data_IF_376608302050
#
_entry.id   IF_376608302050
#
_cell.length_a   1.000
_cell.length_b   1.000
_cell.length_c   1.000
_cell.angle_alpha   90.00
_cell.angle_beta   90.00
_cell.angle_gamma   90.00
#
_symmetry.space_group_name_H-M   'P 1'
#
loop_
_entity.id
_entity.type
_entity.pdbx_description
1 polymer ?
#
# COMPACT_ATOMS: atom_id res chain seq x y z
N UNK A 1 0.97 17.89 14.08
CA UNK A 1 1.01 16.87 14.19
C UNK A 1 0.53 15.72 12.79
N UNK A 2 1.34 14.97 12.17
CA UNK A 2 0.59 14.25 11.22
C UNK A 2 -0.14 12.84 11.39
N UNK A 3 -1.33 13.03 10.88
CA UNK A 3 -2.58 12.04 11.17
C UNK A 3 -2.42 11.01 10.43
N UNK A 4 -1.62 9.74 10.65
CA UNK A 4 -1.21 8.84 9.61
C UNK A 4 -2.69 8.09 9.83
N UNK A 5 -3.05 7.81 8.54
CA UNK A 5 -4.19 6.76 8.22
C UNK A 5 -4.00 5.14 8.05
N UNK A 6 -4.44 5.12 8.74
CA UNK A 6 -4.63 3.45 8.72
C UNK A 6 -5.55 2.80 7.78
N UNK A 7 -5.12 1.88 7.06
CA UNK A 7 -5.62 1.56 5.76
C UNK A 7 -5.78 -0.16 6.11
N UNK A 8 -7.44 -0.67 5.98
CA UNK A 8 -7.36 -1.78 6.45
C UNK A 8 -6.83 -2.81 4.81
N UNK A 9 -6.53 -4.12 4.79
CA UNK A 9 -6.04 -5.11 3.21
C UNK A 9 -7.33 -5.16 3.28
N UNK A 10 -8.45 -5.26 3.43
CA UNK A 10 -9.52 -5.81 2.70
C UNK A 10 -10.31 -4.58 1.99
N UNK A 11 -9.97 -3.31 2.68
CA UNK A 11 -10.61 -2.50 1.67
C UNK A 11 -9.47 -2.34 0.68
N UNK A 12 -8.62 -2.58 0.32
CA UNK A 12 -7.45 -2.44 0.04
C UNK A 12 -7.50 -3.16 -1.56
N UNK A 13 -7.37 -2.43 -2.93
CA UNK A 13 -7.58 -3.35 -4.28
C UNK A 13 -6.27 -2.38 -4.84
N UNK A 14 -5.14 -3.47 -5.39
CA UNK A 14 -3.92 -3.05 -5.99
C UNK A 14 -3.92 -3.28 -7.31
N UNK A 15 -3.25 -2.16 -7.85
CA UNK A 15 -3.37 -3.19 -9.43
C UNK A 15 -2.16 -1.92 -10.25
N UNK A 16 -1.48 -2.53 -11.50
CA UNK A 16 -0.42 -2.47 -12.05
C UNK A 16 -1.38 -1.81 -13.37
N UNK A 17 -1.57 -0.83 -14.12
CA UNK A 17 -2.42 -0.46 -15.48
C UNK A 17 -0.99 -0.73 -16.24
N UNK A 18 -1.68 -1.22 -17.36
CA UNK A 18 -1.10 -1.92 -18.55
C UNK A 18 -0.13 -0.48 -19.02
N UNK A 19 1.79 -0.98 -18.82
CA UNK A 19 2.53 0.12 -19.39
C UNK A 19 2.62 0.80 -18.35
N UNK A 20 2.54 0.90 -16.89
CA UNK A 20 3.01 1.74 -15.97
C UNK A 20 3.90 0.74 -14.91
N UNK A 21 4.57 1.88 -14.59
CA UNK A 21 6.18 1.10 -13.55
C UNK A 21 5.21 1.51 -12.22
N UNK A 22 4.75 2.12 -12.12
CA UNK A 22 4.13 1.78 -10.66
C UNK A 22 3.04 1.25 -10.37
N UNK A 23 2.46 1.13 -9.27
CA UNK A 23 1.24 0.37 -8.57
C UNK A 23 -0.01 1.44 -8.58
N UNK A 24 -1.21 1.05 -8.83
CA UNK A 24 -2.18 1.94 -8.10
C UNK A 24 -2.39 1.18 -7.04
N UNK A 25 -2.96 2.18 -5.82
CA UNK A 25 -3.51 1.70 -5.01
C UNK A 25 -5.42 2.04 -5.00
N UNK A 26 -6.26 1.55 -4.67
CA UNK A 26 -7.73 1.88 -4.31
C UNK A 26 -8.03 1.55 -3.04
N UNK A 27 -8.81 2.32 -2.13
CA UNK A 27 -9.24 2.45 -1.12
C UNK A 27 -10.31 2.34 -0.95
N UNK A 28 -11.05 1.01 -1.02
CA UNK A 28 -12.39 1.19 -1.23
C UNK A 28 -13.81 2.21 -0.53
N UNK A 29 -14.27 2.94 -1.42
CA UNK A 29 -15.31 3.90 -1.05
C UNK A 29 -14.27 5.61 -0.68
N UNK A 30 -12.66 5.44 -0.47
CA UNK A 30 -12.37 6.60 0.09
C UNK A 30 -11.41 7.52 -0.79
N UNK A 31 -10.52 6.89 -1.47
CA UNK A 31 -9.43 7.44 -1.93
C UNK A 31 -8.51 6.36 -2.80
N UNK A 32 -8.19 7.07 -4.08
CA UNK A 32 -7.17 6.28 -5.31
C UNK A 32 -5.57 6.67 -4.82
N UNK A 33 -4.72 5.89 -4.70
CA UNK A 33 -3.24 7.04 -4.98
C UNK A 33 -2.74 6.26 -6.27
N UNK A 34 -2.28 6.72 -7.94
CA UNK A 34 -2.17 6.45 -9.13
C UNK A 34 -1.03 6.21 -8.97
N UNK A 35 -0.11 6.60 -8.55
CA UNK A 35 1.28 6.02 -8.32
C UNK A 35 2.37 6.03 -7.32
N UNK A 36 1.76 4.70 -6.45
CA UNK A 36 1.69 4.62 -5.28
C UNK A 36 3.25 3.68 -4.94
N UNK A 37 3.93 4.44 -4.09
CA UNK A 37 4.96 3.74 -3.72
C UNK A 37 5.21 2.70 -2.86
N UNK A 38 5.43 1.80 -2.57
CA UNK A 38 5.38 0.49 -1.63
C UNK A 38 6.76 0.42 -0.85
N UNK A 39 6.33 0.86 0.83
CA UNK A 39 8.23 0.33 1.42
C UNK A 39 7.36 -0.15 2.68
N UNK A 40 8.29 -1.24 3.43
CA UNK A 40 8.44 -1.32 4.68
C UNK A 40 8.40 -0.66 5.80
N UNK A 41 7.71 -0.99 6.81
CA UNK A 41 7.55 0.61 7.90
C UNK A 41 7.61 -0.29 8.79
N UNK A 42 7.99 0.41 9.89
CA UNK A 42 8.83 -0.05 11.26
C UNK A 42 7.69 -0.41 12.25
N UNK A 43 8.10 -1.96 13.24
CA UNK A 43 9.25 -2.21 13.19
C UNK A 43 9.36 -2.91 12.33
N UNK A 44 11.52 -2.90 11.82
CA UNK A 44 12.09 -3.81 10.96
C UNK A 44 12.44 -5.43 11.72
N UNK A 45 11.73 -5.59 12.76
CA UNK A 45 11.71 -6.90 13.48
C UNK A 45 10.46 -7.77 13.09
N UNK A 46 9.51 -7.17 12.39
CA UNK A 46 8.12 -7.50 12.26
C UNK A 46 7.45 -6.85 10.67
N UNK A 47 8.48 -6.83 9.74
CA UNK A 47 8.91 -5.80 8.09
C UNK A 47 6.89 -6.16 7.73
N UNK A 48 6.51 -7.42 8.00
CA UNK A 48 5.55 -7.93 7.32
C UNK A 48 4.43 -7.65 7.81
N UNK A 49 4.19 -6.61 8.90
CA UNK A 49 3.32 -6.72 9.18
C UNK A 49 2.67 -4.77 8.82
N UNK A 50 3.40 -4.31 8.78
CA UNK A 50 3.19 -2.74 8.20
C UNK A 50 3.76 -2.38 7.00
N UNK A 51 3.34 -1.69 6.34
CA UNK A 51 3.36 -1.22 4.75
C UNK A 51 3.00 0.25 4.73
N UNK A 52 4.15 1.01 4.68
CA UNK A 52 3.66 2.87 4.48
C UNK A 52 3.01 2.67 2.30
N UNK A 53 2.15 3.62 2.27
CA UNK A 53 1.86 3.69 1.22
C UNK A 53 1.96 5.28 0.95
N UNK A 54 3.01 5.34 -0.06
CA UNK A 54 3.59 6.54 -0.55
C UNK A 54 2.92 6.95 -2.01
N UNK A 55 2.97 8.42 -2.08
CA UNK A 55 2.53 8.98 -3.00
C UNK A 55 3.40 9.06 -4.34
N UNK A 56 3.76 9.82 -5.43
CA UNK A 56 4.73 10.05 -6.40
C UNK A 56 5.48 10.51 -5.25
N UNK A 57 5.25 11.62 -4.59
CA UNK A 57 6.24 12.81 -3.87
C UNK A 57 6.93 11.80 -3.07
N UNK A 58 6.89 10.76 -2.68
CA UNK A 58 7.27 9.98 -1.61
C UNK A 58 6.93 10.44 0.11
N UNK A 59 5.71 11.10 -0.02
CA UNK A 59 5.28 11.29 1.00
C UNK A 59 4.39 9.70 1.54
N UNK A 60 4.31 9.35 2.77
CA UNK A 60 3.48 8.60 3.47
C UNK A 60 2.11 9.24 3.00
N UNK A 61 1.08 8.59 2.44
CA UNK A 61 -0.02 8.88 2.16
C UNK A 61 -1.46 8.22 3.67
N UNK A 62 -0.83 6.63 3.56
CA UNK A 62 -1.23 5.69 4.77
C UNK A 62 -0.38 4.41 4.80
N UNK A 63 -0.99 3.54 6.11
CA UNK A 63 -0.40 3.03 6.07
C UNK A 63 -0.87 1.42 6.29
N UNK A 64 -1.27 0.46 6.05
CA UNK A 64 -1.67 -0.81 5.73
C UNK A 64 -0.92 -1.51 7.09
N UNK A 65 -2.13 -1.86 7.60
CA UNK A 65 -2.33 -2.66 9.23
C UNK A 65 -1.44 -3.87 9.01
N UNK A 66 -1.53 -4.80 7.81
CA UNK A 66 -1.29 -5.70 7.57
C UNK A 66 -1.60 -6.41 5.78
N UNK A 67 -0.44 -7.24 5.27
CA UNK A 67 -0.46 -7.78 4.23
C UNK A 67 -1.49 -8.98 4.41
N UNK A 68 -1.58 -9.85 5.30
CA UNK A 68 -2.59 -11.07 5.52
C UNK A 68 -3.91 -10.57 5.25
N UNK A 69 -4.64 -9.56 5.09
CA UNK A 69 -5.86 -9.77 5.09
C UNK A 69 -6.05 -8.74 3.56
N UNK A 70 -5.06 -8.38 2.86
CA UNK A 70 -4.94 -8.02 1.32
C UNK A 70 -5.39 -9.89 0.55
N UNK A 71 -6.21 -9.25 0.02
CA UNK A 71 -6.76 -10.17 -1.79
C UNK A 71 -5.44 -11.03 -2.07
N UNK A 72 -5.64 -11.86 -2.41
CA UNK A 72 -4.64 -12.56 -2.68
C UNK A 72 -3.68 -11.87 -4.67
N UNK A 73 -4.37 -11.71 -5.15
CA UNK A 73 -4.34 -10.90 -6.57
C UNK A 73 -3.35 -9.48 -6.30
N UNK A 74 -3.45 -8.54 -5.06
CA UNK A 74 -3.40 -7.26 -4.63
C UNK A 74 -1.71 -7.99 -4.02
N UNK A 75 -1.89 -8.84 -2.82
CA UNK A 75 -1.09 -9.46 -1.86
C UNK A 75 0.33 -9.44 -3.26
N UNK A 76 0.20 -10.54 -3.99
CA UNK A 76 1.28 -10.23 -5.23
C UNK A 76 1.83 -9.53 -5.82
N UNK A 77 1.02 -8.43 -5.75
CA UNK A 77 1.92 -7.20 -6.95
C UNK A 77 2.06 -6.48 -5.44
N UNK A 78 2.03 -6.49 -4.35
CA UNK A 78 2.31 -6.09 -3.03
C UNK A 78 4.26 -6.37 -2.79
N UNK A 79 4.14 -7.93 -2.88
CA UNK A 79 5.03 -8.49 -2.79
C UNK A 79 6.41 -8.82 -3.78
N UNK A 80 5.70 -8.00 -4.99
CA UNK A 80 6.46 -7.91 -6.45
C UNK A 80 7.71 -6.38 -6.20
N UNK A 81 6.92 -6.15 -5.88
CA UNK A 81 7.00 -4.08 -5.63
C UNK A 81 8.54 -3.95 -4.33
N UNK A 82 8.22 -4.96 -3.49
CA UNK A 82 8.98 -4.78 -2.08
C UNK A 82 10.65 -5.59 -2.36
#
# INVERSE_FOLDING_TARGET
MAEIRYVDGTSLRVTRPEGAIHLRLEVEGEYCIPNARIRRAFPLSTPDQHLSLQGSDGKEIAMLRGIESVEASSRRLLDEEL
#
